data_IF_605574630106
#
_entry.id   IF_605574630106
#
_cell.length_a   1.000
_cell.length_b   1.000
_cell.length_c   1.000
_cell.angle_alpha   90.00
_cell.angle_beta   90.00
_cell.angle_gamma   90.00
#
_symmetry.space_group_name_H-M   'P 1'
#
loop_
_entity.id
_entity.type
_entity.pdbx_description
1 polymer ?
#
# COMPACT_ATOMS: atom_id res chain seq x y z
N UNK A 1 7.15 8.13 -16.43
CA UNK A 1 7.95 7.05 -17.39
C UNK A 1 8.47 7.66 -18.49
N UNK A 2 7.30 7.59 -19.60
CA UNK A 2 7.84 7.83 -20.63
C UNK A 2 8.96 9.41 -20.99
N UNK A 3 8.37 10.34 -19.94
CA UNK A 3 9.46 11.58 -19.38
C UNK A 3 11.13 10.97 -18.88
N UNK A 4 11.39 10.27 -18.53
CA UNK A 4 12.39 9.47 -17.99
C UNK A 4 13.14 8.88 -18.89
N UNK A 5 12.69 8.03 -19.48
CA UNK A 5 13.00 6.79 -20.75
C UNK A 5 14.10 7.78 -21.70
N UNK A 6 14.97 7.35 -21.91
CA UNK A 6 16.02 6.02 -21.54
C UNK A 6 17.01 5.74 -20.50
N UNK A 7 17.14 7.36 -19.14
CA UNK A 7 17.53 7.34 -18.59
C UNK A 7 17.27 6.04 -17.23
N UNK A 8 18.25 5.45 -16.64
CA UNK A 8 17.52 4.59 -15.25
C UNK A 8 16.82 5.36 -13.90
N UNK A 9 15.98 4.75 -13.58
CA UNK A 9 14.89 5.18 -12.70
C UNK A 9 14.80 3.96 -11.58
N UNK A 10 15.73 4.75 -10.30
CA UNK A 10 15.62 4.47 -8.86
C UNK A 10 14.96 5.04 -7.80
N UNK A 11 14.07 4.25 -7.67
CA UNK A 11 12.83 5.02 -6.62
C UNK A 11 13.10 4.11 -4.99
N UNK A 12 13.54 4.54 -4.09
CA UNK A 12 13.48 4.37 -2.72
C UNK A 12 12.25 4.28 -2.24
N UNK A 13 11.61 3.57 -1.50
CA UNK A 13 10.25 3.50 -1.32
C UNK A 13 9.93 3.54 0.55
N UNK A 14 9.49 4.25 1.43
CA UNK A 14 9.04 3.91 2.86
C UNK A 14 7.48 3.67 2.50
N UNK A 15 7.20 2.58 2.92
CA UNK A 15 5.52 2.00 2.25
C UNK A 15 5.00 2.46 3.87
N UNK A 16 4.17 2.99 3.85
CA UNK A 16 2.73 3.48 4.93
C UNK A 16 2.00 2.51 4.14
N UNK A 17 1.82 1.83 3.00
CA UNK A 17 0.50 0.86 2.26
C UNK A 17 0.46 -0.51 2.81
N UNK A 18 -0.08 -1.16 3.30
CA UNK A 18 -0.58 -2.55 4.10
C UNK A 18 -0.48 -3.48 2.39
N UNK A 19 0.67 -4.21 3.07
CA UNK A 19 0.94 -5.13 2.05
C UNK A 19 2.04 -5.00 0.56
N UNK A 20 3.03 -3.98 1.21
CA UNK A 20 3.61 -3.49 -0.06
C UNK A 20 3.41 -2.85 -1.18
N UNK A 21 2.39 -3.07 -1.48
CA UNK A 21 1.78 -3.18 -2.98
C UNK A 21 2.15 -1.50 -3.55
N UNK A 22 3.19 -1.54 -4.43
CA UNK A 22 3.62 -1.03 -5.60
C UNK A 22 3.14 -0.09 -5.99
N UNK A 23 1.48 -0.64 -6.93
CA UNK A 23 0.65 0.06 -7.69
C UNK A 23 0.04 1.14 -7.14
N UNK A 24 -0.47 0.65 -5.42
CA UNK A 24 -0.95 1.80 -4.87
C UNK A 24 -0.11 3.28 -3.96
N UNK A 25 0.75 2.59 -3.29
CA UNK A 25 2.17 3.34 -2.82
C UNK A 25 2.61 4.49 -4.12
N UNK A 26 2.39 5.65 -4.21
CA UNK A 26 2.66 7.16 -4.68
C UNK A 26 1.60 7.16 -5.40
N UNK A 27 0.91 6.60 -6.44
CA UNK A 27 0.04 6.50 -7.48
C UNK A 27 0.93 5.55 -8.32
N UNK A 28 2.08 5.11 -8.41
CA UNK A 28 3.02 4.19 -9.15
C UNK A 28 2.96 4.96 -10.24
N UNK A 29 3.85 6.30 -10.10
CA UNK A 29 4.69 6.77 -11.93
C UNK A 29 5.70 5.85 -12.22
N UNK A 30 6.29 4.82 -11.53
CA UNK A 30 7.17 4.26 -11.83
C UNK A 30 6.44 2.78 -11.99
N UNK A 31 5.65 2.75 -11.97
CA UNK A 31 4.82 1.23 -11.84
C UNK A 31 3.58 1.07 -13.09
N UNK A 32 3.59 -0.21 -13.56
CA UNK A 32 2.86 -0.02 -14.52
C UNK A 32 1.05 -0.21 -14.19
N UNK A 33 0.46 0.54 -15.21
CA UNK A 33 -0.96 0.42 -14.78
C UNK A 33 -1.87 -0.49 -15.34
N UNK A 34 -2.01 -0.91 -15.12
CA UNK A 34 -3.59 -2.20 -15.26
C UNK A 34 -4.61 -1.82 -15.70
N UNK A 35 -5.25 -0.58 -15.44
CA UNK A 35 -6.48 -0.10 -15.73
C UNK A 35 -6.50 0.35 -16.99
N UNK A 36 -7.79 0.27 -18.09
CA UNK A 36 -7.67 1.21 -19.51
C UNK A 36 -9.11 2.18 -19.19
N UNK A 37 -9.15 3.33 -20.70
CA UNK A 37 -9.80 3.76 -21.00
C UNK A 37 -11.32 2.90 -20.73
N UNK A 38 -11.44 1.96 -21.63
CA UNK A 38 -12.34 1.32 -21.48
C UNK A 38 -12.91 1.02 -20.08
N UNK A 39 -12.59 0.32 -18.78
CA UNK A 39 -12.46 0.52 -17.45
C UNK A 39 -12.95 1.91 -16.93
N UNK A 40 -12.39 3.01 -17.20
CA UNK A 40 -12.50 4.07 -16.88
C UNK A 40 -13.83 4.30 -17.09
N UNK A 41 -14.57 4.16 -18.70
CA UNK A 41 -15.60 4.56 -19.06
C UNK A 41 -16.77 3.65 -18.49
N UNK A 42 -16.07 2.31 -18.42
CA UNK A 42 -17.40 1.27 -17.38
C UNK A 42 -17.94 2.00 -16.42
N UNK A 43 -16.67 2.91 -15.16
CA UNK A 43 -17.08 2.85 -14.19
C UNK A 43 -17.76 4.67 -14.07
N UNK A 44 -17.56 5.27 -14.80
CA UNK A 44 -18.51 6.63 -15.17
C UNK A 44 -20.04 6.17 -15.15
N UNK A 45 -20.29 4.90 -16.03
CA UNK A 45 -21.90 4.59 -16.55
C UNK A 45 -22.36 4.05 -15.09
N UNK A 46 -21.21 3.02 -15.09
CA UNK A 46 -21.54 2.53 -13.40
C UNK A 46 -22.15 3.20 -12.40
N UNK A 47 -21.31 4.20 -12.34
CA UNK A 47 -21.70 5.24 -11.10
C UNK A 47 -22.86 6.61 -11.57
N UNK A 48 -23.14 6.65 -13.09
CA UNK A 48 -23.79 7.52 -13.30
C UNK A 48 -23.52 9.07 -13.50
N UNK A 49 -22.00 8.90 -12.90
CA UNK A 49 -21.04 9.74 -13.19
C UNK A 49 -20.94 11.09 -14.47
N UNK A 50 -20.71 10.16 -15.23
CA UNK A 50 -20.72 10.44 -16.80
C UNK A 50 -20.88 11.83 -16.83
N UNK A 51 -22.22 12.64 -16.71
CA UNK A 51 -23.32 13.83 -17.05
C UNK A 51 -22.66 15.04 -16.10
N UNK A 52 -21.75 14.57 -14.58
CA UNK A 52 -21.28 15.68 -14.12
C UNK A 52 -20.14 15.73 -14.41
N UNK A 53 -19.28 14.95 -15.01
CA UNK A 53 -18.20 15.26 -15.37
C UNK A 53 -18.07 16.71 -16.06
N UNK A 54 -16.60 17.05 -15.93
CA UNK A 54 -16.27 18.61 -17.21
C UNK A 54 -16.28 17.11 -18.34
N UNK A 55 -16.90 18.39 -19.60
CA UNK A 55 -16.23 18.21 -21.15
C UNK A 55 -15.63 17.88 -21.66
N UNK A 56 -14.25 18.48 -21.01
CA UNK A 56 -12.64 17.93 -20.86
C UNK A 56 -12.65 16.60 -20.72
N UNK A 57 -12.42 15.63 -19.25
CA UNK A 57 -12.23 14.97 -19.35
C UNK A 57 -13.10 13.95 -19.80
N UNK A 58 -14.71 14.10 -19.95
CA UNK A 58 -15.50 13.48 -21.23
C UNK A 58 -14.59 13.13 -22.52
N UNK A 59 -14.41 13.87 -23.11
CA UNK A 59 -13.90 14.16 -24.52
C UNK A 59 -12.07 13.38 -24.64
N UNK A 60 -11.66 13.48 -22.98
CA UNK A 60 -10.22 12.98 -23.36
C UNK A 60 -10.07 11.62 -23.30
N UNK A 61 -11.27 10.91 -22.74
CA UNK A 61 -11.61 9.53 -22.12
C UNK A 61 -12.22 8.88 -23.57
N UNK A 62 -12.94 9.46 -24.45
CA UNK A 62 -13.43 9.60 -25.73
C UNK A 62 -12.48 9.24 -26.84
N UNK A 63 -11.69 10.23 -26.46
CA UNK A 63 -9.84 10.23 -26.93
C UNK A 63 -9.33 9.22 -27.44
N UNK A 64 -9.08 8.45 -26.42
CA UNK A 64 -8.29 7.41 -25.76
C UNK A 64 -8.75 6.52 -26.77
N UNK A 65 -10.30 6.03 -26.15
CA UNK A 65 -11.07 4.94 -26.60
C UNK A 65 -11.26 4.86 -28.38
N UNK A 66 -10.61 5.90 -28.94
CA UNK A 66 -10.73 6.23 -30.33
C UNK A 66 -9.53 5.93 -30.65
N UNK A 67 -8.51 5.64 -30.23
CA UNK A 67 -6.97 4.94 -29.96
C UNK A 67 -6.26 6.89 -30.57
N UNK A 68 -6.70 7.44 -30.29
CA UNK A 68 -6.09 9.10 -30.66
C UNK A 68 -5.06 10.00 -29.48
N UNK A 69 -5.31 8.97 -28.22
CA UNK A 69 -4.62 9.58 -26.99
C UNK A 69 -4.18 7.85 -26.96
N UNK A 70 -2.42 7.72 -26.69
CA UNK A 70 -2.48 6.61 -26.55
C UNK A 70 -2.55 6.11 -24.75
N UNK A 71 -3.16 4.69 -24.52
CA UNK A 71 -2.93 4.22 -23.14
C UNK A 71 -1.80 4.64 -22.14
N UNK A 72 -2.04 4.84 -20.87
CA UNK A 72 -1.08 4.58 -19.62
C UNK A 72 -0.02 3.26 -20.25
N UNK A 73 1.33 3.46 -19.98
CA UNK A 73 2.02 2.33 -20.12
C UNK A 73 1.66 1.33 -18.94
N UNK A 74 1.71 -0.19 -20.07
CA UNK A 74 1.44 -1.23 -19.53
C UNK A 74 2.65 -2.47 -18.72
N UNK A 75 1.85 -3.49 -18.43
CA UNK A 75 3.08 -4.09 -17.73
C UNK A 75 3.64 -4.62 -19.30
N UNK A 76 5.03 -4.92 -19.16
CA UNK A 76 6.07 -5.23 -20.43
C UNK A 76 6.14 -3.80 -21.11
N UNK A 77 5.69 -2.45 -21.18
CA UNK A 77 6.18 -1.59 -22.26
C UNK A 77 7.73 -1.36 -21.64
N UNK A 78 8.44 -1.20 -22.88
CA UNK A 78 10.19 -0.76 -22.55
C UNK A 78 10.36 -0.11 -21.51
N UNK A 79 9.48 1.60 -21.47
CA UNK A 79 9.75 2.17 -20.37
C UNK A 79 10.41 1.93 -19.09
N UNK A 80 9.84 1.03 -18.57
CA UNK A 80 9.90 -0.18 -17.45
C UNK A 80 11.25 -0.40 -17.11
N UNK A 81 11.71 -0.66 -18.52
CA UNK A 81 12.89 -1.57 -18.23
C UNK A 81 14.30 -1.46 -17.21
N UNK A 82 14.44 -0.33 -17.39
CA UNK A 82 15.56 0.49 -16.20
C UNK A 82 14.79 0.86 -15.02
N UNK A 83 13.55 0.57 -14.66
CA UNK A 83 12.83 1.19 -13.74
C UNK A 83 12.74 0.24 -12.38
N UNK A 84 13.41 0.86 -11.08
CA UNK A 84 13.63 0.09 -9.71
C UNK A 84 12.94 0.25 -8.85
N UNK A 85 11.95 -0.11 -8.22
CA UNK A 85 11.30 0.16 -7.42
C UNK A 85 11.93 -0.65 -6.32
N UNK A 86 12.32 -0.05 -4.97
CA UNK A 86 12.77 -0.59 -3.77
C UNK A 86 12.04 -0.32 -2.58
N UNK A 87 11.14 -1.03 -2.13
CA UNK A 87 10.98 -0.78 -0.53
C UNK A 87 11.97 -1.23 0.34
N UNK A 88 12.48 -0.03 0.93
CA UNK A 88 13.70 0.15 1.83
C UNK A 88 13.01 0.55 3.61
N UNK A 89 11.94 0.34 3.46
CA UNK A 89 10.89 0.46 4.97
C UNK A 89 9.50 0.28 4.82
N UNK A 90 9.14 -0.77 5.39
CA UNK A 90 7.75 -0.94 5.94
C UNK A 90 7.24 -0.87 7.24
N UNK A 91 6.05 -1.02 7.62
CA UNK A 91 5.23 -1.19 8.51
C UNK A 91 5.63 -2.52 9.43
N UNK A 92 5.85 -3.41 8.14
CA UNK A 92 6.24 -4.83 8.70
C UNK A 92 7.51 -5.21 8.78
N UNK A 93 8.41 -4.35 8.33
CA UNK A 93 9.79 -4.31 8.72
C UNK A 93 10.44 -3.72 9.82
N UNK A 94 9.69 -2.60 10.28
CA UNK A 94 9.69 -1.97 11.92
C UNK A 94 9.32 -3.31 12.92
N UNK A 95 7.87 -3.75 12.42
CA UNK A 95 7.72 -4.70 13.57
C UNK A 95 8.57 -5.91 13.74
N UNK A 96 9.07 -6.21 12.61
CA UNK A 96 10.22 -7.65 12.68
C UNK A 96 11.52 -6.87 13.42
N UNK A 97 11.93 -5.65 13.19
CA UNK A 97 13.13 -5.29 13.59
C UNK A 97 12.50 -5.12 15.67
N UNK A 98 11.52 -4.63 15.63
CA UNK A 98 11.24 -4.91 17.10
C UNK A 98 11.29 -5.66 17.39
N UNK A 99 10.39 -6.79 16.93
CA UNK A 99 10.79 -8.59 17.52
C UNK A 99 12.05 -8.45 17.57
N UNK A 100 12.38 -8.43 16.53
CA UNK A 100 14.34 -9.00 17.27
C UNK A 100 14.65 -8.42 18.48
N UNK A 101 14.84 -7.09 18.36
CA UNK A 101 14.96 -6.33 19.61
C UNK A 101 14.67 -6.56 20.77
N UNK A 102 13.24 -6.87 21.49
CA UNK A 102 12.43 -7.41 22.48
C UNK A 102 13.32 -8.83 22.27
N UNK A 103 13.63 -9.82 21.74
CA UNK A 103 13.33 -10.91 21.60
C UNK A 103 15.14 -11.07 22.24
N UNK A 104 16.13 -9.79 21.82
CA UNK A 104 17.81 -9.44 22.34
C UNK A 104 17.30 -9.66 23.34
N UNK A 105 16.23 -8.78 24.80
CA UNK A 105 16.55 -8.17 25.50
C UNK A 105 15.65 -9.10 26.36
N UNK A 106 15.14 -9.97 25.81
CA UNK A 106 15.09 -11.28 27.23
C UNK A 106 13.27 -11.37 26.96
N UNK A 107 12.75 -10.81 26.05
CA UNK A 107 11.06 -11.00 26.50
C UNK A 107 10.65 -12.16 25.26
N UNK A 108 9.69 -12.86 25.68
CA UNK A 108 8.56 -13.69 25.23
C UNK A 108 7.64 -12.45 23.71
N UNK A 109 8.27 -12.58 23.03
CA UNK A 109 7.19 -11.61 21.66
C UNK A 109 6.71 -12.31 20.98
N UNK A 110 5.39 -11.51 20.43
CA UNK A 110 4.15 -11.88 19.66
C UNK A 110 3.62 -10.93 19.22
N UNK A 111 3.69 -11.33 17.59
CA UNK A 111 3.17 -9.94 16.95
C UNK A 111 1.43 -10.03 16.28
N UNK A 112 1.26 -9.72 16.44
CA UNK A 112 -0.62 -9.89 16.58
C UNK A 112 -0.95 -10.18 15.14
N UNK A 113 -0.42 -8.90 14.35
CA UNK A 113 -0.45 -8.21 13.34
C UNK A 113 -0.25 -7.09 13.07
N UNK A 114 -0.04 -7.01 11.37
CA UNK A 114 0.43 -5.76 10.83
C UNK A 114 -0.53 -5.06 10.39
N UNK A 115 -1.62 -5.88 10.39
CA UNK A 115 -2.52 -4.97 9.25
C UNK A 115 -3.94 -4.69 10.41
N UNK A 116 -4.09 -3.92 11.52
CA UNK A 116 -4.76 -4.01 12.24
C UNK A 116 -5.83 -2.36 11.70
N UNK A 117 -7.28 -2.88 11.51
CA UNK A 117 -8.33 -1.93 11.37
C UNK A 117 -9.10 -1.40 12.02
N UNK A 118 -9.25 -0.44 12.60
CA UNK A 118 -10.45 0.23 13.34
C UNK A 118 -10.06 1.50 14.16
N UNK A 119 -10.47 1.26 15.44
CA UNK A 119 -10.94 2.98 16.29
C UNK A 119 -9.47 2.21 16.97
N UNK A 120 -9.00 3.41 17.09
CA UNK A 120 -7.87 2.67 18.24
C UNK A 120 -8.56 2.89 19.55
N UNK A 121 -9.45 3.17 20.08
CA UNK A 121 -10.16 3.11 21.25
C UNK A 121 -10.30 1.32 21.66
N UNK A 122 -10.66 0.67 20.65
CA UNK A 122 -11.20 -0.52 20.67
C UNK A 122 -9.76 -1.06 20.81
N UNK A 123 -8.88 -1.27 19.90
CA UNK A 123 -7.43 -2.05 20.07
C UNK A 123 -7.15 -1.28 21.42
N UNK A 124 -7.10 -0.68 22.13
CA UNK A 124 -6.78 -0.04 23.51
C UNK A 124 -7.45 -1.28 24.68
N UNK A 125 -8.87 -1.23 24.19
CA UNK A 125 -9.40 -2.48 25.39
C UNK A 125 -8.90 -3.80 25.01
N UNK A 126 -8.56 -3.95 23.84
CA UNK A 126 -8.09 -5.30 23.50
C UNK A 126 -6.43 -5.82 23.91
N UNK A 127 -5.66 -4.81 24.11
CA UNK A 127 -4.54 -5.03 24.82
C UNK A 127 -4.49 -4.74 25.94
N UNK A 128 -5.08 -3.71 26.90
CA UNK A 128 -5.69 -3.91 28.07
C UNK A 128 -6.09 -5.30 28.35
N UNK A 129 -6.94 -5.97 27.61
CA UNK A 129 -7.34 -7.65 28.27
C UNK A 129 -6.35 -8.40 28.08
N UNK A 130 -5.18 -8.52 27.03
CA UNK A 130 -4.09 -9.65 26.81
C UNK A 130 -3.39 -9.00 27.77
N UNK A 131 -2.82 -8.00 28.40
CA UNK A 131 -1.92 -7.56 29.27
C UNK A 131 -2.36 -7.87 30.88
N UNK A 132 -3.81 -7.59 30.95
CA UNK A 132 -4.22 -8.59 32.02
C UNK A 132 -4.47 -9.86 32.16
N UNK A 133 -4.66 -10.83 31.02
CA UNK A 133 -4.60 -12.17 31.37
C UNK A 133 -2.84 -12.82 31.56
N UNK A 134 -2.14 -12.14 30.55
CA UNK A 134 -0.68 -12.02 30.77
C UNK A 134 -0.13 -11.96 32.47
N UNK A 135 -0.25 -10.44 33.17
CA UNK A 135 -0.43 -10.49 34.39
C UNK A 135 -0.95 -11.32 35.33
N UNK A 136 -2.06 -11.66 35.25
CA UNK A 136 -2.53 -13.06 36.07
C UNK A 136 -2.36 -14.23 35.90
N UNK A 137 -1.77 -14.63 34.37
CA UNK A 137 -2.00 -16.00 34.33
C UNK A 137 -0.44 -16.51 34.45
N UNK A 138 0.68 -15.33 33.94
CA UNK A 138 1.94 -15.66 33.85
C UNK A 138 2.66 -16.07 32.61
N UNK A 139 1.49 -16.38 31.80
CA UNK A 139 1.71 -17.13 30.51
C UNK A 139 2.30 -15.91 28.94
N UNK A 140 2.92 -15.67 28.74
CA UNK A 140 4.46 -15.68 29.30
C UNK A 140 5.11 -14.51 29.67
N UNK A 141 5.42 -13.83 30.86
CA UNK A 141 6.59 -12.79 31.06
C UNK A 141 7.91 -13.29 30.63
N UNK A 142 8.61 -12.06 30.62
CA UNK A 142 8.05 -11.02 30.54
C UNK A 142 7.89 -10.73 28.71
N UNK A 143 6.25 -10.26 28.45
CA UNK A 143 5.85 -9.87 27.60
C UNK A 143 6.34 -9.39 26.48
N UNK A 144 6.39 -9.03 25.29
CA UNK A 144 6.24 -8.37 24.28
C UNK A 144 5.24 -8.38 22.98
N UNK A 145 3.99 -7.67 23.09
CA UNK A 145 3.27 -7.82 21.66
C UNK A 145 3.07 -6.45 21.39
N UNK A 146 3.26 -7.23 20.42
CA UNK A 146 3.47 -6.19 18.99
C UNK A 146 2.14 -6.11 17.84
N UNK A 147 2.18 -4.92 17.26
CA UNK A 147 1.09 -5.08 16.25
C UNK A 147 1.50 -3.60 15.33
N UNK A 148 0.99 -3.57 13.81
CA UNK A 148 1.15 -2.67 12.98
C UNK A 148 -0.24 -2.08 12.81
N UNK A 149 -0.71 -0.47 13.17
CA UNK A 149 -1.63 0.11 12.65
C UNK A 149 -2.12 0.73 11.46
N UNK A 150 -3.25 0.23 10.34
CA UNK A 150 -3.34 1.27 8.96
C UNK A 150 -4.63 2.24 9.37
N UNK A 151 -4.09 3.16 8.80
CA UNK A 151 -4.92 4.82 8.74
C UNK A 151 -6.02 4.65 7.91
#
# INVERSE_FOLDING_TARGET
MRSYYPATLVSLILSDVVGDDLDVIASGPGVPDSGTFQDCMALFKKYNILRQLPRSIVNFIEAGLSGKVPETPKTGDPVFEKTHNLIIGSNIEAIVAAKQKAESLGYNTLVLSSMFEGETRDLAQFYGAIAREIAKTGHPPPACILSGEYL
#
